data_IF_707905133485
#
_entry.id   IF_707905133485
#
_cell.length_a   1.000
_cell.length_b   1.000
_cell.length_c   1.000
_cell.angle_alpha   90.00
_cell.angle_beta   90.00
_cell.angle_gamma   90.00
#
_symmetry.space_group_name_H-M   'P 1'
#
loop_
_entity.id
_entity.type
_entity.pdbx_description
1 polymer ?
#
# COMPACT_ATOMS: atom_id res chain seq x y z
N UNK A 1 14.29 3.64 3.68
CA UNK A 1 13.40 2.57 3.05
C UNK A 1 12.43 3.37 2.05
N UNK A 2 11.85 2.59 0.74
CA UNK A 2 10.95 3.27 0.16
C UNK A 2 9.57 2.54 0.60
N UNK A 3 8.64 3.71 0.92
CA UNK A 3 7.51 3.11 1.36
C UNK A 3 6.48 3.64 -0.08
N UNK A 4 5.46 2.36 -0.27
CA UNK A 4 4.64 2.53 -1.23
C UNK A 4 3.23 2.47 -0.29
N UNK A 5 2.80 3.53 -0.02
CA UNK A 5 1.33 4.15 0.42
C UNK A 5 -0.28 4.25 -0.66
N UNK A 6 -0.71 3.17 -0.12
CA UNK A 6 -1.75 3.09 -1.08
C UNK A 6 -3.09 3.38 -0.05
N UNK A 7 -3.73 4.40 -1.09
CA UNK A 7 -4.83 5.62 0.25
C UNK A 7 -5.63 5.63 -1.53
N UNK A 8 -7.20 6.48 -0.27
CA UNK A 8 -8.19 6.83 -1.06
C UNK A 8 -7.52 7.95 -2.19
N UNK A 9 -8.91 8.29 -3.26
CA UNK A 9 -8.60 9.55 -4.29
C UNK A 9 -9.52 10.31 -4.09
N UNK A 10 -11.06 9.56 -3.23
CA UNK A 10 -12.39 9.86 -3.49
C UNK A 10 -11.95 11.36 -2.46
N UNK A 11 -12.86 12.71 -3.20
CA UNK A 11 -13.33 13.83 -2.31
C UNK A 11 -14.58 13.66 -1.82
N UNK A 12 -15.15 12.51 -1.46
CA UNK A 12 -16.21 12.47 -0.69
C UNK A 12 -15.98 11.58 0.71
N UNK A 13 -14.63 11.47 0.78
CA UNK A 13 -14.45 10.79 2.27
C UNK A 13 -14.81 11.84 3.24
N UNK A 14 -14.72 10.94 4.92
CA UNK A 14 -14.85 12.33 6.24
C UNK A 14 -12.83 12.54 6.05
N UNK A 15 -12.69 13.83 6.54
CA UNK A 15 -11.49 14.46 6.62
C UNK A 15 -10.83 13.68 7.34
N UNK A 16 -11.11 13.09 8.67
CA UNK A 16 -10.32 11.71 9.26
C UNK A 16 -9.58 10.94 8.30
N UNK A 17 -9.61 10.56 7.07
CA UNK A 17 -8.93 10.11 6.59
C UNK A 17 -7.50 10.88 5.84
N UNK A 18 -8.07 11.86 5.37
CA UNK A 18 -7.43 12.99 4.65
C UNK A 18 -6.14 13.52 5.86
N UNK A 19 -6.49 13.80 6.72
CA UNK A 19 -5.77 13.93 8.02
C UNK A 19 -4.75 12.67 8.93
N UNK A 20 -5.26 11.41 8.86
CA UNK A 20 -4.86 10.50 9.01
C UNK A 20 -3.52 10.51 7.92
N UNK A 21 -3.52 10.56 6.83
CA UNK A 21 -2.96 10.26 5.01
C UNK A 21 -1.82 11.32 5.32
N UNK A 22 -2.09 12.74 6.15
CA UNK A 22 -1.53 13.46 6.33
C UNK A 22 -0.46 12.98 7.76
N UNK A 23 -0.84 12.83 8.51
CA UNK A 23 0.12 12.25 9.80
C UNK A 23 0.93 11.17 9.31
N UNK A 24 0.83 10.23 8.60
CA UNK A 24 1.80 9.09 7.65
C UNK A 24 2.83 9.81 6.65
N UNK A 25 2.30 10.89 6.39
CA UNK A 25 3.09 11.22 5.21
C UNK A 25 4.31 12.46 5.91
N UNK A 26 3.97 12.66 7.29
CA UNK A 26 5.10 13.56 8.23
C UNK A 26 5.89 12.33 8.88
N UNK A 27 5.02 11.42 9.86
CA UNK A 27 5.37 10.62 10.20
C UNK A 27 6.94 10.01 9.25
N UNK A 28 6.40 9.42 8.04
CA UNK A 28 7.81 8.72 6.82
C UNK A 28 8.54 9.79 6.86
N UNK A 29 8.85 10.63 6.51
CA UNK A 29 10.00 11.91 6.03
C UNK A 29 10.55 12.02 7.65
N UNK A 30 10.45 12.24 8.64
CA UNK A 30 10.34 12.10 9.72
C UNK A 30 11.21 10.82 10.30
N UNK A 31 10.97 9.52 10.15
CA UNK A 31 11.71 8.81 9.94
C UNK A 31 12.88 8.53 9.04
N UNK A 32 13.09 9.37 7.90
CA UNK A 32 13.79 9.23 6.71
C UNK A 32 13.88 8.46 6.15
N UNK A 33 12.62 7.71 5.53
CA UNK A 33 11.54 7.04 4.69
C UNK A 33 11.71 8.06 3.20
N UNK A 34 11.87 7.41 2.02
CA UNK A 34 11.39 7.88 0.99
C UNK A 34 9.75 7.49 0.43
N UNK A 35 8.65 8.67 0.24
CA UNK A 35 7.37 8.08 -0.32
C UNK A 35 7.37 7.39 -1.49
N UNK A 36 6.56 6.63 -2.08
CA UNK A 36 6.22 6.22 -2.89
C UNK A 36 4.86 6.17 -3.51
N UNK A 37 3.94 6.99 -3.84
CA UNK A 37 2.48 7.26 -4.05
C UNK A 37 1.86 7.24 -5.61
N UNK A 38 0.51 6.90 -5.57
CA UNK A 38 0.44 7.16 -7.11
C UNK A 38 0.21 8.11 -7.88
N UNK A 39 0.86 9.22 -7.36
CA UNK A 39 1.67 10.39 -8.19
C UNK A 39 0.44 11.56 -8.04
N UNK A 40 -0.92 11.55 -8.13
CA UNK A 40 -1.62 12.46 -7.83
C UNK A 40 -2.19 13.45 -6.18
N UNK A 41 -2.50 14.82 -6.76
CA UNK A 41 -2.58 15.56 -5.53
C UNK A 41 -3.71 15.60 -4.77
N UNK A 42 -5.01 14.50 -5.39
CA UNK A 42 -6.20 14.50 -4.51
C UNK A 42 -6.24 13.89 -3.51
N UNK A 43 -7.43 14.13 -2.32
CA UNK A 43 -7.81 13.54 -1.44
C UNK A 43 -6.40 13.00 -0.71
N UNK A 44 -6.31 11.64 0.06
CA UNK A 44 -5.45 11.12 0.65
C UNK A 44 -4.09 11.14 -0.11
N UNK A 45 -3.98 10.97 -1.18
CA UNK A 45 -2.41 10.91 -2.09
C UNK A 45 -2.24 11.80 -1.94
N UNK A 46 -2.89 13.60 -1.88
CA UNK A 46 -2.45 14.97 -2.15
C UNK A 46 -2.25 15.25 -0.68
N UNK A 47 -2.55 14.51 0.41
CA UNK A 47 -2.14 14.38 1.74
C UNK A 47 -1.25 14.35 2.30
N UNK A 48 -0.92 13.08 1.98
CA UNK A 48 0.74 11.88 2.50
C UNK A 48 1.50 12.74 1.50
N UNK A 49 1.68 13.23 0.29
CA UNK A 49 2.81 13.64 -0.22
C UNK A 49 3.39 15.01 -0.05
N UNK A 50 1.80 16.28 0.59
CA UNK A 50 2.15 17.56 1.01
C UNK A 50 2.84 17.35 2.39
N UNK A 51 2.44 16.46 2.84
CA UNK A 51 2.71 16.49 4.69
C UNK A 51 4.35 15.83 4.33
N UNK A 52 4.69 14.99 3.80
CA UNK A 52 5.79 14.51 3.44
C UNK A 52 7.02 15.41 3.18
N UNK A 53 6.89 16.24 2.03
CA UNK A 53 7.30 17.22 1.39
C UNK A 53 7.66 18.10 2.66
N UNK A 54 7.11 18.77 3.01
CA UNK A 54 6.58 19.57 4.16
C UNK A 54 7.22 18.85 5.77
N UNK A 55 7.57 17.87 5.76
CA UNK A 55 8.24 17.45 6.43
C UNK A 55 9.68 17.24 6.17
N UNK A 56 10.18 17.57 4.87
CA UNK A 56 11.54 17.11 4.56
C UNK A 56 11.71 16.00 3.82
N UNK A 57 11.00 14.77 3.60
CA UNK A 57 10.99 14.14 2.89
C UNK A 57 11.29 14.04 1.28
N UNK A 58 11.97 12.53 1.09
CA UNK A 58 11.62 13.00 -0.73
C UNK A 58 10.32 11.92 -1.40
N UNK A 59 9.74 12.59 -2.07
CA UNK A 59 8.74 11.86 -3.19
C UNK A 59 8.86 11.02 -4.10
N UNK A 60 8.03 10.19 -4.34
CA UNK A 60 8.29 9.37 -6.19
C UNK A 60 6.89 9.38 -5.93
N UNK A 61 6.56 9.99 -7.65
CA UNK A 61 5.00 9.74 -8.01
C UNK A 61 4.88 9.26 -8.91
N UNK A 62 3.94 7.98 -9.28
CA UNK A 62 4.00 7.50 -10.44
C UNK A 62 2.62 7.36 -10.77
N UNK A 63 2.51 8.42 -12.04
CA UNK A 63 1.27 8.48 -12.45
C UNK A 63 0.98 7.94 -13.85
N UNK A 64 0.04 7.30 -14.46
CA UNK A 64 -0.35 7.11 -15.91
C UNK A 64 -0.47 8.34 -16.70
N UNK A 65 -0.23 8.97 -18.15
CA UNK A 65 -0.51 9.54 -18.98
C UNK A 65 -1.89 10.11 -18.79
N UNK A 66 -2.69 9.29 -19.03
CA UNK A 66 -4.47 9.57 -19.23
C UNK A 66 -4.72 10.11 -17.69
N UNK A 67 -4.06 10.22 -16.18
CA UNK A 67 -4.53 11.08 -15.37
C UNK A 67 -3.47 12.48 -15.21
N UNK A 68 -2.33 12.23 -15.81
CA UNK A 68 -1.68 13.77 -16.62
C UNK A 68 -2.56 14.76 -16.98
N UNK A 69 -3.06 13.98 -18.18
CA UNK A 69 -4.05 14.82 -19.32
C UNK A 69 -5.32 15.43 -18.96
N UNK A 70 -5.35 15.02 -17.18
CA UNK A 70 -6.77 15.23 -16.64
C UNK A 70 -6.57 16.83 -14.96
N UNK A 71 -5.02 16.94 -15.38
CA UNK A 71 -4.20 17.45 -14.58
C UNK A 71 -4.38 17.71 -12.84
N UNK A 72 -4.21 16.27 -12.61
CA UNK A 72 -4.47 15.38 -11.05
C UNK A 72 -2.86 15.11 -10.92
N UNK A 73 -1.60 15.45 -11.63
CA UNK A 73 -0.48 15.10 -11.03
C UNK A 73 0.14 15.70 -10.23
N UNK A 74 0.97 15.40 -9.13
CA UNK A 74 1.72 15.71 -8.30
C UNK A 74 2.90 16.08 -8.74
N UNK A 75 3.31 17.52 -9.92
CA UNK A 75 4.22 17.95 -10.64
C UNK A 75 5.71 18.44 -8.95
N UNK A 76 5.14 18.92 -7.91
CA UNK A 76 6.03 19.25 -6.64
C UNK A 76 6.63 18.09 -5.91
N UNK A 77 6.37 16.26 -6.64
CA UNK A 77 7.23 15.52 -6.58
C UNK A 77 9.18 15.15 -6.93
N UNK A 78 9.57 15.32 -5.60
CA UNK A 78 10.83 15.12 -6.30
C UNK A 78 11.83 14.07 -7.54
N UNK A 79 10.43 12.95 -8.01
CA UNK A 79 10.83 12.27 -8.98
C UNK A 79 8.83 12.27 -9.28
N UNK A 80 8.56 12.31 -10.58
CA UNK A 80 7.41 12.13 -11.16
C UNK A 80 7.59 11.30 -12.25
N UNK A 81 7.68 10.35 -12.21
CA UNK A 81 7.06 8.99 -13.22
C UNK A 81 6.16 8.57 -14.08
N UNK A 82 5.81 8.97 -15.37
CA UNK A 82 5.01 9.10 -16.08
C UNK A 82 4.95 7.96 -16.72
N UNK A 83 3.85 6.73 -16.45
CA UNK A 83 3.69 5.72 -17.24
C UNK A 83 2.31 5.82 -18.69
N UNK A 84 2.56 4.61 -19.54
CA UNK A 84 1.94 4.49 -20.14
C UNK A 84 0.38 3.76 -19.78
N UNK A 85 0.51 3.47 -18.85
CA UNK A 85 -1.00 2.72 -18.53
C UNK A 85 -0.64 2.31 -16.95
N UNK A 86 -2.15 1.86 -16.21
CA UNK A 86 -2.39 1.35 -14.97
C UNK A 86 -1.43 0.32 -14.79
N UNK A 87 -1.19 -0.64 -15.35
CA UNK A 87 -0.51 -1.91 -15.41
C UNK A 87 0.96 -1.55 -14.77
N UNK A 88 1.26 -0.32 -15.84
CA UNK A 88 3.29 -0.20 -15.82
C UNK A 88 2.97 0.67 -14.81
N UNK A 89 2.64 1.27 -14.18
CA UNK A 89 2.07 2.18 -12.87
C UNK A 89 2.16 1.55 -11.46
N UNK A 90 1.69 -0.05 -11.80
CA UNK A 90 1.74 -0.93 -10.41
C UNK A 90 2.94 -1.65 -9.83
N UNK A 91 3.47 -1.77 -11.85
CA UNK A 91 5.01 -2.44 -11.47
C UNK A 91 5.90 -1.62 -11.51
N UNK A 92 5.97 -0.56 -11.68
CA UNK A 92 6.95 0.39 -11.34
C UNK A 92 6.88 0.49 -9.93
N UNK A 93 5.58 1.40 -9.36
CA UNK A 93 5.58 1.32 -7.78
C UNK A 93 5.87 0.58 -7.19
N UNK A 94 5.49 -1.32 -7.15
CA UNK A 94 6.10 -2.46 -6.78
C UNK A 94 8.07 -2.44 -6.92
N UNK A 95 8.51 -2.41 -7.76
CA UNK A 95 9.71 -2.66 -8.45
C UNK A 95 10.32 -1.28 -7.38
N UNK A 96 9.83 -0.10 -6.87
CA UNK A 96 10.49 1.00 -6.32
C UNK A 96 10.30 1.09 -5.07
N UNK A 97 9.50 0.05 -4.53
CA UNK A 97 9.03 0.43 -3.00
C UNK A 97 9.68 -1.17 -1.99
N UNK A 98 10.26 -1.08 -0.82
CA UNK A 98 10.56 -1.74 0.52
C UNK A 98 9.77 -2.35 0.76
N UNK A 99 8.64 -1.77 1.09
CA UNK A 99 7.80 -1.91 1.59
C UNK A 99 6.44 -1.30 1.29
N UNK A 100 4.96 -1.64 2.22
CA UNK A 100 4.02 -1.52 1.26
C UNK A 100 2.84 -0.62 2.76
N UNK A 101 1.99 0.39 2.46
CA UNK A 101 1.59 0.76 3.56
C UNK A 101 -0.01 0.77 3.17
N UNK A 102 -1.58 0.43 3.40
CA UNK A 102 -2.40 0.09 2.81
C UNK A 102 -2.90 1.02 3.89
N UNK A 103 -3.79 2.58 3.67
CA UNK A 103 -4.85 3.27 4.31
C UNK A 103 -6.19 2.37 3.88
N UNK A 104 -7.01 3.66 4.44
CA UNK A 104 -8.68 3.50 4.14
C UNK A 104 -8.87 4.05 2.75
N UNK A 105 -9.10 3.34 2.37
CA UNK A 105 -9.80 3.52 0.51
C UNK A 105 -10.91 2.81 -0.01
N UNK A 106 -11.07 3.04 -1.46
CA UNK A 106 -11.66 2.43 -2.20
C UNK A 106 -10.98 0.95 -2.65
N UNK A 107 -12.51 0.75 -3.95
CA UNK A 107 -11.77 -0.39 -4.82
C UNK A 107 -10.41 -0.40 -5.57
N UNK A 108 -9.83 0.73 -5.79
CA UNK A 108 -8.47 1.19 -6.30
C UNK A 108 -7.31 0.72 -5.60
N UNK A 109 -7.61 1.19 -4.11
CA UNK A 109 -6.53 0.98 -3.29
C UNK A 109 -6.91 -0.88 -2.81
N UNK A 110 -8.05 -1.54 -2.95
CA UNK A 110 -8.23 -3.00 -2.23
C UNK A 110 -7.64 -3.77 -3.70
N UNK A 111 -7.61 -3.05 -5.02
CA UNK A 111 -6.99 -3.85 -6.28
C UNK A 111 -5.33 -4.29 -6.10
N UNK A 112 -5.08 -2.63 -5.47
CA UNK A 112 -3.10 -2.50 -5.31
C UNK A 112 -3.04 -3.09 -4.37
N UNK A 113 -4.06 -3.16 -2.86
CA UNK A 113 -3.79 -4.30 -1.88
C UNK A 113 -3.59 -5.79 -2.58
N UNK A 114 -4.63 -6.47 -2.90
CA UNK A 114 -4.72 -7.61 -3.68
C UNK A 114 -3.89 -8.07 -4.18
N UNK A 115 -3.11 -7.13 -4.88
CA UNK A 115 -2.07 -7.46 -6.22
C UNK A 115 -0.70 -7.90 -5.28
N UNK A 116 -0.20 -7.05 -4.29
CA UNK A 116 1.22 -7.13 -3.49
C UNK A 116 0.78 -8.14 -2.25
N UNK A 117 -0.64 -8.70 -1.48
CA UNK A 117 -0.95 -9.34 -0.70
C UNK A 117 -1.14 -10.96 -1.31
N UNK A 118 -1.39 -10.90 -2.59
CA UNK A 118 -1.15 -12.20 -3.58
C UNK A 118 0.28 -12.51 -3.82
N UNK A 119 0.69 -11.36 -3.93
CA UNK A 119 2.09 -12.06 -4.52
C UNK A 119 3.21 -12.35 -3.23
N UNK A 120 2.93 -11.57 -2.11
CA UNK A 120 3.11 -12.13 -0.71
C UNK A 120 2.88 -13.55 -0.32
N UNK A 121 1.99 -13.76 -0.84
CA UNK A 121 1.08 -15.37 -0.40
C UNK A 121 1.64 -16.67 -1.29
N UNK A 122 2.31 -15.94 -2.07
CA UNK A 122 2.64 -16.84 -3.13
C UNK A 122 4.37 -17.16 -3.10
N UNK A 123 5.05 -15.71 -2.38
CA UNK A 123 6.32 -16.19 -1.77
C UNK A 123 7.10 -15.20 -3.19
N UNK A 124 6.56 -14.67 -4.36
CA UNK A 124 7.17 -13.77 -5.30
C UNK A 124 7.99 -12.94 -4.36
N UNK A 125 7.45 -12.41 -3.35
CA UNK A 125 8.31 -11.16 -2.21
C UNK A 125 8.70 -11.59 -0.61
N UNK A 126 9.25 -10.89 -0.03
CA UNK A 126 8.74 -10.67 1.53
C UNK A 126 8.47 -9.47 2.19
N UNK A 127 8.77 -8.70 1.25
CA UNK A 127 8.29 -7.14 1.75
C UNK A 127 7.17 -6.68 3.05
N UNK A 128 7.68 -6.01 3.87
CA UNK A 128 6.24 -6.27 5.08
C UNK A 128 5.41 -4.86 3.91
N UNK A 129 3.91 -5.75 4.43
CA UNK A 129 2.29 -5.26 4.21
C UNK A 129 1.77 -4.81 5.54
N UNK A 130 1.73 -4.24 5.82
CA UNK A 130 0.90 -3.35 6.60
C UNK A 130 -0.60 -2.53 6.09
N UNK A 131 -1.48 -2.89 6.77
CA UNK A 131 -2.96 -2.08 6.75
C UNK A 131 -2.39 -1.09 8.09
N UNK A 132 -2.88 0.11 8.04
CA UNK A 132 -3.19 0.98 9.03
C UNK A 132 -4.97 1.53 9.09
N UNK A 133 -5.92 0.64 9.83
CA UNK A 133 -6.98 1.17 9.39
C UNK A 133 -7.42 1.83 11.16
N UNK A 134 -7.31 2.81 11.92
CA UNK A 134 -7.64 3.31 12.98
C UNK A 134 -9.52 2.83 13.05
N UNK A 135 -10.16 2.98 12.23
CA UNK A 135 -11.94 2.92 12.17
C UNK A 135 -12.36 1.83 11.98
N UNK A 136 -11.80 0.55 11.41
CA UNK A 136 -12.48 -0.43 11.15
C UNK A 136 -13.02 -0.82 9.86
N UNK A 137 -12.72 -0.14 8.41
CA UNK A 137 -13.13 0.14 7.68
C UNK A 137 -13.17 -0.96 6.72
N UNK A 138 -12.06 -1.63 7.02
CA UNK A 138 -11.88 -3.23 6.67
C UNK A 138 -11.88 -4.27 7.07
N UNK A 139 -12.87 -4.14 8.38
CA UNK A 139 -13.16 -5.75 9.00
C UNK A 139 -14.11 -6.09 8.41
N UNK A 140 -14.92 -5.69 7.48
CA UNK A 140 -15.91 -6.89 6.43
C UNK A 140 -14.58 -7.06 5.56
N UNK A 141 -13.37 -6.85 5.43
CA UNK A 141 -12.04 -7.12 4.46
C UNK A 141 -11.89 -8.91 5.33
N UNK A 142 -11.50 -8.59 6.60
CA UNK A 142 -10.84 -9.58 7.49
C UNK A 142 -11.84 -10.61 7.25
N UNK A 143 -13.27 -10.61 8.06
CA UNK A 143 -14.40 -11.66 8.08
C UNK A 143 -14.39 -12.37 6.73
N UNK A 144 -14.77 -11.75 5.48
CA UNK A 144 -14.67 -12.21 4.03
C UNK A 144 -13.26 -13.10 3.91
N UNK A 145 -12.05 -12.73 4.15
CA UNK A 145 -10.92 -13.70 4.28
C UNK A 145 -10.98 -15.00 4.82
N UNK A 146 -11.35 -14.76 6.31
CA UNK A 146 -11.67 -15.73 7.36
C UNK A 146 -12.94 -16.27 6.90
N UNK A 147 -13.72 -16.48 6.26
CA UNK A 147 -15.15 -17.41 5.57
C UNK A 147 -14.42 -18.10 4.17
N UNK A 148 -13.51 -17.42 3.43
CA UNK A 148 -12.53 -17.87 2.56
C UNK A 148 -11.76 -19.20 2.92
N UNK A 149 -11.01 -19.16 4.39
CA UNK A 149 -10.08 -20.05 4.71
C UNK A 149 -11.00 -21.11 5.20
N UNK A 150 -11.87 -20.32 6.26
CA UNK A 150 -13.18 -21.94 6.18
C UNK A 150 -13.46 -22.96 5.35
N UNK A 151 -13.80 -22.25 4.18
CA UNK A 151 -14.29 -22.90 3.21
C UNK A 151 -13.29 -23.60 2.46
N UNK A 152 -11.80 -23.23 2.89
CA UNK A 152 -10.74 -23.99 2.21
C UNK A 152 -10.34 -23.48 0.44
N UNK A 153 -10.83 -22.06 0.42
CA UNK A 153 -10.40 -21.10 -0.94
C UNK A 153 -8.76 -20.76 -0.70
N UNK A 154 -8.47 -20.39 0.94
CA UNK A 154 -7.09 -19.99 1.08
C UNK A 154 -6.61 -20.87 2.21
N UNK A 155 -5.32 -20.76 2.30
CA UNK A 155 -4.73 -21.21 3.61
C UNK A 155 -4.43 -19.89 4.70
N UNK A 156 -4.47 -20.81 5.48
CA UNK A 156 -4.07 -19.83 7.06
C UNK A 156 -2.86 -19.18 6.91
N UNK A 157 -1.83 -19.43 6.04
CA UNK A 157 -0.61 -18.35 6.15
C UNK A 157 -1.10 -16.95 5.35
N UNK A 158 -2.36 -17.01 4.34
CA UNK A 158 -2.58 -15.60 4.01
C UNK A 158 -2.86 -14.51 5.43
N UNK A 159 -3.09 -14.96 6.68
CA UNK A 159 -3.48 -13.97 7.43
C UNK A 159 -1.84 -13.38 8.09
N UNK A 160 -0.72 -14.16 7.87
CA UNK A 160 0.20 -13.88 8.43
C UNK A 160 1.12 -13.40 7.50
N UNK A 161 0.86 -12.80 6.21
CA UNK A 161 1.08 -11.89 4.86
C UNK A 161 0.99 -10.17 5.38
N UNK A 162 0.27 -10.23 6.21
CA UNK A 162 -0.33 -8.86 6.20
C UNK A 162 -0.57 -8.63 7.82
N UNK A 163 0.20 -7.41 8.36
CA UNK A 163 0.08 -7.03 9.19
C UNK A 163 -0.97 -5.66 9.48
N UNK A 164 -1.73 -6.16 10.58
CA UNK A 164 -3.31 -5.24 10.64
C UNK A 164 -3.20 -4.54 11.93
N UNK A 165 -2.95 -2.88 11.41
CA UNK A 165 -2.62 -2.08 12.84
C UNK A 165 -3.95 -0.72 12.83
N UNK A 166 -3.58 -0.16 14.10
CA UNK A 166 -4.66 0.59 14.48
C UNK A 166 -4.12 2.00 14.62
N UNK A 167 -2.78 1.96 14.45
CA UNK A 167 -1.72 3.48 15.26
C UNK A 167 -0.89 3.39 14.23
N UNK A 168 -0.86 4.74 13.80
CA UNK A 168 0.61 5.36 13.09
C UNK A 168 2.19 4.44 13.40
N UNK A 169 2.18 4.64 14.27
CA UNK A 169 3.12 4.13 15.40
C UNK A 169 3.43 2.31 15.54
N UNK A 170 2.60 1.89 15.50
CA UNK A 170 2.13 0.36 15.50
C UNK A 170 2.49 -0.32 13.29
N UNK A 171 2.71 0.90 13.03
CA UNK A 171 2.43 0.54 11.12
C UNK A 171 3.53 1.02 10.83
N UNK A 172 4.42 1.80 11.26
CA UNK A 172 6.04 1.90 11.26
C UNK A 172 6.91 0.90 12.13
N UNK A 173 6.25 0.53 12.71
CA UNK A 173 6.89 -0.68 13.69
C UNK A 173 6.97 -2.11 12.51
N UNK A 174 6.54 -2.29 11.97
CA UNK A 174 6.05 -3.22 10.84
C UNK A 174 6.22 -2.97 10.07
N UNK A 175 6.78 -1.38 9.38
CA UNK A 175 7.15 -1.91 7.85
C UNK A 175 8.76 -1.77 8.02
N UNK A 176 9.21 -1.02 9.53
CA UNK A 176 10.26 -1.38 9.76
C UNK A 176 11.20 -2.56 10.02
N UNK A 177 10.51 -3.42 10.45
CA UNK A 177 10.44 -4.77 10.90
C UNK A 177 11.54 -5.60 9.77
N UNK A 178 12.61 -6.34 10.00
CA UNK A 178 13.20 -7.59 9.02
C UNK A 178 11.99 -8.25 8.95
N UNK A 179 11.80 -8.66 7.22
CA UNK A 179 10.97 -9.27 6.59
C UNK A 179 11.01 -10.37 6.83
N UNK A 180 9.73 -10.96 7.51
CA UNK A 180 9.65 -12.61 7.46
C UNK A 180 9.26 -13.15 6.67
N UNK A 181 9.87 -14.32 5.90
CA UNK A 181 9.75 -14.99 5.18
C UNK A 181 8.16 -15.48 4.70
N UNK A 182 7.42 -15.22 3.96
CA UNK A 182 6.23 -16.49 4.42
C UNK A 182 6.36 -17.59 2.89
N UNK A 183 6.89 -18.80 3.86
CA UNK A 183 6.72 -19.73 3.08
C UNK A 183 6.37 -20.29 2.11
N UNK A 184 7.04 -20.46 0.82
CA UNK A 184 6.62 -20.32 -0.60
C UNK A 184 5.57 -21.54 -0.79
N UNK A 185 4.25 -21.51 -0.95
CA UNK A 185 3.42 -21.96 -1.59
C UNK A 185 3.67 -23.03 -2.82
N UNK A 186 4.21 -22.58 -3.46
CA UNK A 186 4.30 -23.03 -4.65
C UNK A 186 4.83 -24.31 -4.63
N UNK A 187 6.06 -24.93 -3.77
CA UNK A 187 6.60 -26.09 -3.18
C UNK A 187 5.53 -27.18 -3.27
N UNK A 188 4.31 -26.92 -2.45
CA UNK A 188 3.41 -27.67 -2.14
C UNK A 188 2.47 -27.89 -3.51
N UNK A 189 2.16 -27.02 -4.04
CA UNK A 189 1.34 -27.18 -5.48
C UNK A 189 1.70 -28.12 -6.47
N UNK A 190 3.00 -28.76 -6.30
CA UNK A 190 3.90 -29.83 -7.39
C UNK A 190 3.62 -31.32 -6.38
N UNK A 191 2.80 -31.90 -5.06
CA UNK A 191 3.22 -32.66 -4.43
C UNK A 191 1.82 -33.30 -4.45
N UNK A 192 0.69 -32.52 -4.64
CA UNK A 192 -0.87 -32.58 -4.74
C UNK A 192 -1.29 -33.87 -5.88
N UNK A 193 -0.10 -33.72 -7.22
CA UNK A 193 -0.39 -34.61 -8.26
C UNK A 193 0.45 -35.91 -8.43
N UNK A 194 0.59 -36.16 -7.27
CA UNK A 194 1.06 -37.71 -7.05
C UNK A 194 0.51 -38.72 -6.66
#
# INVERSE_FOLDING_TARGET
VNICVFCASSLRIDRKYVDLAAEVGAELARRGHTLVSGGATVSCMGAVTSAARAAGGVTVGVIPQVLVDVEVADTDSDELIVTAGMRERKGVMDARSDAFLVLPGGIGTLEELFEIWTARVLGIHDRPLVILDPWGLYEPLRQLVSGMHAEGFTRADVFDAISWTTTVEEAFAHLEARPQPVRPSIAELGEATG
#
